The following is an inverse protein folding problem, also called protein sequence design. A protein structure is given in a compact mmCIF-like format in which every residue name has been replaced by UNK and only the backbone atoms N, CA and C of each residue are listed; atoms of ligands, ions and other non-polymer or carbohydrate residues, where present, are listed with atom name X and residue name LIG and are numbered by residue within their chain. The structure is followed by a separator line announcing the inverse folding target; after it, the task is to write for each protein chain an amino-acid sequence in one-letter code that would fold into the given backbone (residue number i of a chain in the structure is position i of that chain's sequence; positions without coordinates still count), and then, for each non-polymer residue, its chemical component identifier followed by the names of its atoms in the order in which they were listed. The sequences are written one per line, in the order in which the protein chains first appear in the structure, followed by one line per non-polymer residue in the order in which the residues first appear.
data_IF_390074856849
#
_entry.id   IF_390074856849
#
_cell.length_a   1.000
_cell.length_b   1.000
_cell.length_c   1.000
_cell.angle_alpha   90.00
_cell.angle_beta   90.00
_cell.angle_gamma   90.00
#
_symmetry.space_group_name_H-M   'P 1'
#
loop_
_entity.id
_entity.type
_entity.pdbx_description
1 polymer ?
#
# COMPACT_ATOMS: atom_id res chain seq x y z
N UNK A 1 8.63 -26.14 -17.39
CA UNK A 1 8.24 -25.87 -18.51
C UNK A 1 8.03 -24.13 -18.76
N UNK A 2 7.60 -23.70 -20.20
CA UNK A 2 7.59 -22.47 -20.15
C UNK A 2 6.11 -22.24 -21.03
N UNK A 3 5.62 -21.43 -21.22
CA UNK A 3 3.85 -20.88 -21.32
C UNK A 3 4.00 -19.62 -22.53
N UNK A 4 3.29 -19.59 -23.13
CA UNK A 4 2.73 -18.45 -23.83
C UNK A 4 1.97 -17.93 -23.50
N UNK A 5 1.90 -16.21 -22.87
CA UNK A 5 0.80 -15.76 -22.59
C UNK A 5 -0.27 -15.47 -23.76
N UNK A 6 -0.38 -15.72 -24.56
CA UNK A 6 -1.18 -15.72 -26.45
C UNK A 6 -1.69 -16.96 -26.19
N UNK A 7 -0.79 -17.20 -27.12
CA UNK A 7 -1.39 -18.61 -27.50
C UNK A 7 -1.10 -19.77 -26.62
N UNK A 8 -1.18 -20.01 -25.13
CA UNK A 8 -1.47 -20.66 -23.95
C UNK A 8 -0.62 -22.01 -24.42
N UNK A 9 0.16 -22.04 -25.26
CA UNK A 9 1.02 -23.66 -25.78
C UNK A 9 1.98 -23.63 -24.62
N UNK A 10 2.68 -24.85 -24.12
CA UNK A 10 3.64 -25.31 -23.25
C UNK A 10 4.42 -25.59 -24.13
N UNK A 11 5.99 -25.44 -23.86
CA UNK A 11 7.64 -25.48 -24.07
C UNK A 11 8.19 -25.39 -23.34
N UNK A 12 9.16 -26.44 -23.41
CA UNK A 12 10.87 -26.88 -22.61
C UNK A 12 11.30 -25.26 -22.32
N UNK A 13 11.50 -25.29 -21.38
CA UNK A 13 12.46 -24.36 -20.59
C UNK A 13 13.85 -23.97 -21.55
N UNK A 14 14.00 -24.56 -22.10
CA UNK A 14 15.38 -24.21 -23.68
C UNK A 14 14.74 -23.36 -24.08
N UNK A 15 13.52 -23.44 -24.50
CA UNK A 15 12.49 -22.02 -25.35
C UNK A 15 12.50 -20.64 -24.83
N UNK A 16 12.97 -19.38 -25.48
CA UNK A 16 12.64 -18.72 -24.99
C UNK A 16 11.56 -17.83 -25.60
N UNK A 17 11.09 -18.13 -26.81
CA UNK A 17 10.17 -17.28 -27.67
C UNK A 17 9.38 -18.33 -28.20
N UNK A 18 8.23 -18.12 -28.49
CA UNK A 18 6.89 -19.21 -28.76
C UNK A 18 7.25 -19.00 -30.44
N UNK A 19 7.10 -19.94 -30.91
CA UNK A 19 7.42 -20.15 -32.66
C UNK A 19 6.25 -20.11 -33.18
N UNK A 20 4.77 -19.44 -32.54
CA UNK A 20 3.42 -19.55 -33.51
C UNK A 20 3.37 -17.97 -33.67
N UNK A 21 3.85 -17.19 -32.56
CA UNK A 21 3.33 -15.50 -32.44
C UNK A 21 4.89 -14.73 -31.89
N UNK A 22 5.81 -15.13 -31.83
CA UNK A 22 6.98 -14.55 -31.38
C UNK A 22 6.96 -14.05 -29.88
N UNK A 23 5.79 -14.43 -29.02
CA UNK A 23 5.95 -13.80 -27.80
C UNK A 23 6.62 -14.85 -26.89
N UNK A 24 7.11 -13.81 -25.63
CA UNK A 24 8.39 -14.31 -25.20
C UNK A 24 7.60 -15.18 -23.77
N UNK A 25 8.43 -16.57 -23.79
CA UNK A 25 7.78 -17.34 -22.93
C UNK A 25 8.05 -17.39 -21.76
N UNK A 26 7.09 -17.31 -20.46
CA UNK A 26 7.01 -17.59 -19.26
C UNK A 26 7.30 -18.67 -18.61
N UNK A 27 8.46 -18.88 -17.03
CA UNK A 27 7.91 -20.27 -16.41
C UNK A 27 6.81 -20.49 -16.16
N UNK A 28 5.87 -21.42 -16.32
CA UNK A 28 4.47 -22.08 -16.07
C UNK A 28 4.64 -22.48 -14.55
N UNK A 29 6.32 -22.73 -13.73
CA UNK A 29 6.33 -23.18 -12.36
C UNK A 29 6.89 -21.62 -11.41
N UNK A 30 6.79 -20.79 -12.20
CA UNK A 30 6.97 -19.58 -10.66
C UNK A 30 6.02 -18.91 -10.48
N UNK A 31 5.46 -19.99 -9.49
CA UNK A 31 4.24 -19.49 -8.64
C UNK A 31 4.50 -17.51 -8.11
N UNK A 32 5.18 -17.19 -8.57
CA UNK A 32 5.84 -15.37 -8.76
C UNK A 32 5.35 -14.84 -9.67
N UNK A 33 4.64 -14.37 -10.05
CA UNK A 33 4.12 -13.35 -11.06
C UNK A 33 2.51 -13.18 -11.29
N UNK A 34 1.55 -13.16 -9.93
CA UNK A 34 0.55 -12.48 -9.63
C UNK A 34 1.21 -11.51 -8.86
N UNK A 35 2.13 -10.31 -9.50
CA UNK A 35 2.49 -8.59 -8.51
C UNK A 35 0.79 -9.12 -8.16
N UNK A 36 0.30 -8.49 -6.81
CA UNK A 36 -0.44 -8.85 -6.49
C UNK A 36 -0.92 -7.03 -5.99
N UNK A 37 -0.60 -6.44 -7.31
CA UNK A 37 -0.58 -4.88 -6.94
C UNK A 37 -1.56 -4.43 -5.66
N UNK A 38 -0.98 -3.91 -4.38
CA UNK A 38 -1.88 -3.84 -3.59
C UNK A 38 -3.05 -2.74 -4.35
N UNK A 39 -4.09 -2.81 -3.92
CA UNK A 39 -4.96 -2.39 -4.82
C UNK A 39 -5.46 -0.75 -3.97
N UNK A 40 -4.87 -0.39 -3.29
CA UNK A 40 -4.39 1.31 -2.46
C UNK A 40 -3.69 1.98 -3.39
N UNK A 41 -2.66 1.17 -4.20
CA UNK A 41 -1.47 1.96 -4.91
C UNK A 41 -2.17 2.57 -6.22
N UNK A 42 -2.25 3.94 -6.59
CA UNK A 42 -3.03 4.64 -8.01
C UNK A 42 -4.43 4.71 -7.60
N UNK A 43 -4.74 4.39 -6.29
CA UNK A 43 -6.40 4.93 -5.91
C UNK A 43 -6.13 6.64 -5.41
N UNK A 44 -6.90 7.11 -5.69
CA UNK A 44 -7.37 8.61 -5.43
C UNK A 44 -8.72 8.89 -3.97
N UNK A 45 -8.19 9.31 -3.19
CA UNK A 45 -8.82 9.27 -1.92
C UNK A 45 -9.40 10.42 -1.77
N UNK A 46 -10.82 10.89 -1.56
CA UNK A 46 -11.26 12.35 -1.00
C UNK A 46 -11.28 13.14 -2.77
N UNK A 47 -10.72 12.57 -3.66
CA UNK A 47 -10.41 13.49 -4.88
C UNK A 47 -9.46 14.57 -4.52
N UNK A 48 -8.64 14.01 -3.19
CA UNK A 48 -7.68 15.08 -2.64
C UNK A 48 -6.55 13.99 -3.05
N UNK A 49 -6.36 12.70 -2.47
CA UNK A 49 -4.63 12.37 -1.89
C UNK A 49 -4.88 11.42 -2.54
N UNK A 50 -3.95 11.38 -3.69
CA UNK A 50 -3.37 10.29 -4.70
C UNK A 50 -2.09 9.57 -3.49
N UNK A 51 -2.84 7.55 -3.99
CA UNK A 51 -1.99 6.96 -3.22
C UNK A 51 -0.69 6.17 -4.32
N UNK A 52 0.54 6.53 -4.08
CA UNK A 52 1.40 6.23 -4.38
C UNK A 52 2.46 4.66 -4.26
N UNK A 53 2.53 4.37 -3.10
CA UNK A 53 3.47 3.85 -2.66
C UNK A 53 3.08 3.17 -1.36
N UNK A 54 3.39 1.82 -1.02
CA UNK A 54 3.05 1.17 0.09
C UNK A 54 4.55 1.28 1.25
N UNK A 55 4.40 1.88 2.20
CA UNK A 55 5.07 2.00 3.34
C UNK A 55 5.55 1.14 4.03
N UNK A 56 4.24 0.74 4.90
CA UNK A 56 4.39 -0.76 5.74
C UNK A 56 2.94 -1.64 6.04
N UNK A 57 3.38 -2.30 6.46
CA UNK A 57 1.76 -3.07 7.42
C UNK A 57 2.00 -3.03 8.57
N UNK A 58 0.98 -3.13 9.67
CA UNK A 58 0.89 -3.02 10.68
C UNK A 58 -0.45 -4.01 10.74
N UNK A 59 -0.64 -4.38 12.44
CA UNK A 59 -1.98 -5.11 12.77
C UNK A 59 -3.28 -4.75 12.33
N UNK A 60 -3.46 -4.01 12.65
CA UNK A 60 -4.63 -2.70 12.16
C UNK A 60 -4.69 -2.68 10.80
N UNK A 61 -3.65 -2.15 10.25
CA UNK A 61 -3.84 -1.20 8.53
C UNK A 61 -2.39 -1.52 8.26
N UNK A 62 -2.73 -0.72 6.50
CA UNK A 62 -1.10 -0.15 5.73
C UNK A 62 -0.79 1.18 6.02
N UNK A 63 0.21 1.62 5.61
CA UNK A 63 0.59 3.07 5.44
C UNK A 63 0.96 3.20 4.17
N UNK A 64 0.74 4.03 3.85
CA UNK A 64 1.01 4.35 2.40
C UNK A 64 1.76 5.47 2.34
N UNK A 65 2.87 5.92 1.81
CA UNK A 65 2.82 7.71 0.96
C UNK A 65 2.01 8.02 -0.28
N UNK A 66 1.47 9.43 0.04
CA UNK A 66 0.90 9.37 -1.03
C UNK A 66 0.93 11.20 -0.98
N UNK A 67 0.34 12.01 -2.11
CA UNK A 67 0.29 13.48 -2.47
C UNK A 67 -1.14 13.77 -2.33
N UNK A 68 -1.17 15.17 -1.52
CA UNK A 68 -1.93 15.93 -2.09
C UNK A 68 -1.99 16.91 -3.04
N UNK A 69 -2.44 16.47 -4.15
CA UNK A 69 -2.86 16.92 -5.74
C UNK A 69 -3.07 18.36 -5.39
N UNK A 70 -3.54 19.03 -5.20
CA UNK A 70 -3.85 20.43 -4.77
C UNK A 70 -2.79 21.17 -4.08
N UNK A 71 -2.86 21.25 -2.98
CA UNK A 71 -1.88 21.61 -2.10
C UNK A 71 0.03 21.07 -2.80
N UNK A 72 0.51 20.49 -3.46
CA UNK A 72 1.38 19.17 -3.91
C UNK A 72 2.27 19.17 -2.98
N UNK A 73 1.63 18.57 -1.68
CA UNK A 73 2.21 18.23 -0.46
C UNK A 73 1.70 16.68 -0.44
N UNK A 74 3.06 16.20 -0.16
CA UNK A 74 3.87 14.79 0.27
C UNK A 74 2.90 14.48 2.21
N UNK A 75 2.23 13.07 1.54
CA UNK A 75 1.68 12.59 3.08
C UNK A 75 1.89 11.48 2.97
N UNK A 76 1.78 10.99 4.96
CA UNK A 76 1.08 9.50 4.85
C UNK A 76 0.19 8.94 5.23
N UNK A 77 -0.34 7.93 4.64
CA UNK A 77 -1.88 7.83 4.28
C UNK A 77 -1.80 6.01 5.49
N UNK A 78 -2.79 6.59 6.16
CA UNK A 78 -2.87 4.98 7.03
C UNK A 78 -4.43 4.36 6.78
N UNK A 79 -4.50 3.45 6.08
CA UNK A 79 -5.94 2.87 5.65
C UNK A 79 -6.31 1.95 6.77
N UNK A 80 -7.32 1.61 7.55
CA UNK A 80 -7.84 0.12 8.15
C UNK A 80 -7.71 -0.85 6.97
N UNK A 81 -7.33 -1.73 7.38
CA UNK A 81 -8.24 -3.53 6.76
C UNK A 81 -9.37 -3.40 6.53
N UNK A 82 -10.08 -3.94 5.13
CA UNK A 82 -11.29 -4.02 5.42
C UNK A 82 -12.01 -5.26 6.56
N UNK A 83 -11.54 -6.27 6.57
CA UNK A 83 -11.56 -7.20 7.74
C UNK A 83 -11.79 -6.51 8.72
N UNK A 84 -11.02 -5.75 9.20
CA UNK A 84 -11.32 -5.31 10.40
C UNK A 84 -12.10 -3.81 10.62
N UNK A 85 -12.37 -3.15 9.43
CA UNK A 85 -13.67 -2.05 9.29
C UNK A 85 -15.06 -2.78 9.99
N UNK A 86 -15.05 -3.94 9.46
CA UNK A 86 -16.37 -4.75 10.05
C UNK A 86 -16.48 -5.03 11.68
N UNK A 87 -15.14 -5.10 12.15
CA UNK A 87 -15.01 -5.26 13.52
C UNK A 87 -14.72 -3.78 14.24
N UNK A 88 -16.59 -3.90 15.00
CA UNK A 88 -16.91 -2.62 15.70
C UNK A 88 -15.50 -1.78 16.84
N UNK A 89 -14.64 -3.07 17.12
CA UNK A 89 -13.85 -2.67 18.25
C UNK A 89 -12.81 -2.33 17.79
N UNK A 90 -12.14 -2.60 16.98
CA UNK A 90 -11.31 -2.05 15.59
C UNK A 90 -11.03 -0.45 15.10
N UNK A 91 -12.57 -0.77 14.64
CA UNK A 91 -12.60 0.55 14.46
C UNK A 91 -12.93 1.88 15.17
N UNK A 92 -13.57 1.51 16.11
CA UNK A 92 -13.65 2.44 17.60
C UNK A 92 -12.24 2.69 18.12
N UNK A 93 -11.51 1.77 18.18
CA UNK A 93 -10.14 1.98 18.73
C UNK A 93 -9.43 3.02 17.47
N UNK A 94 -9.26 2.32 16.39
CA UNK A 94 -8.88 2.94 15.25
C UNK A 94 -9.10 5.14 15.22
N UNK A 95 -10.22 5.30 15.69
CA UNK A 95 -11.00 6.42 15.40
C UNK A 95 -10.58 7.43 16.89
N UNK A 96 -10.55 6.60 17.84
CA UNK A 96 -9.70 6.46 19.02
C UNK A 96 -8.75 7.23 19.16
N UNK A 97 -7.91 6.71 18.38
CA UNK A 97 -5.79 6.99 18.56
C UNK A 97 -6.22 8.07 17.40
N UNK A 98 -7.22 8.39 16.16
CA UNK A 98 -6.92 9.56 15.46
C UNK A 98 -7.08 10.48 16.30
N UNK A 99 -8.32 10.69 16.96
CA UNK A 99 -8.58 12.01 17.61
C UNK A 99 -7.92 12.29 19.00
N UNK A 100 -7.21 10.94 19.47
CA UNK A 100 -6.03 11.78 20.60
C UNK A 100 -5.08 12.22 20.27
N UNK A 101 -4.31 11.73 18.67
CA UNK A 101 -3.00 12.29 17.85
C UNK A 101 -3.42 13.47 17.10
N UNK A 102 -4.60 13.33 16.83
CA UNK A 102 -5.36 15.31 16.29
C UNK A 102 -5.07 16.15 17.53
N UNK A 103 -4.94 16.11 18.87
CA UNK A 103 -4.92 16.70 19.93
C UNK A 103 -3.41 17.26 20.39
N UNK A 104 -3.00 16.62 19.41
CA UNK A 104 -1.21 16.72 20.29
C UNK A 104 -0.66 17.71 18.44
N UNK A 105 0.28 19.09 19.17
CA UNK A 105 0.54 19.66 18.28
C UNK A 105 1.72 19.98 19.14
N UNK A 106 3.57 19.40 18.30
CA UNK A 106 4.11 19.46 19.12
C UNK A 106 5.16 18.81 17.81
N UNK A 107 6.96 19.25 17.55
CA UNK A 107 7.61 19.61 16.39
C UNK A 107 8.00 17.66 16.19
N UNK A 108 7.95 16.82 17.11
CA UNK A 108 8.46 15.64 17.81
C UNK A 108 7.26 15.04 17.62
N UNK A 109 5.84 15.33 17.20
CA UNK A 109 5.09 13.98 17.53
C UNK A 109 4.38 14.17 15.70
N UNK A 110 4.15 13.62 15.41
CA UNK A 110 3.18 13.25 14.31
C UNK A 110 2.40 14.19 13.79
N UNK A 111 1.84 15.65 12.95
CA UNK A 111 0.94 15.92 12.54
C UNK A 111 -0.38 15.20 11.77
N UNK A 112 -1.54 15.26 12.50
CA UNK A 112 -2.58 14.69 11.86
C UNK A 112 -3.18 15.88 10.60
N UNK A 113 -3.87 15.65 9.16
CA UNK A 113 -4.24 16.64 8.76
C UNK A 113 -5.52 16.20 8.31
N UNK A 114 -6.16 14.96 8.25
CA UNK A 114 -7.61 14.48 7.98
C UNK A 114 -7.51 13.23 8.22
N UNK A 115 -9.26 12.95 8.45
CA UNK A 115 -9.74 11.87 8.97
C UNK A 115 -10.92 11.16 7.65
N UNK A 116 -10.99 10.47 7.50
CA UNK A 116 -12.33 10.19 6.63
C UNK A 116 -12.32 8.43 6.63
N UNK A 117 -13.69 7.84 5.96
CA UNK A 117 -13.96 6.36 5.65
C UNK A 117 -14.26 6.78 3.69
N UNK A 118 -13.59 5.67 2.91
CA UNK A 118 -13.56 4.83 2.01
C UNK A 118 -14.85 4.74 1.24
N UNK A 119 -15.26 4.90 -0.02
CA UNK A 119 -16.34 4.39 -0.44
C UNK A 119 -17.37 2.94 -0.05
N UNK A 120 -15.87 1.98 0.24
CA UNK A 120 -15.94 0.10 0.89
C UNK A 120 -16.35 0.57 2.50
N UNK A 121 -16.15 1.36 3.59
CA UNK A 121 -16.42 1.32 4.56
C UNK A 121 -14.95 1.39 5.25
N UNK A 122 -14.04 1.56 4.80
CA UNK A 122 -12.50 1.62 5.33
C UNK A 122 -12.40 2.66 5.82
N UNK A 123 -12.12 2.92 7.40
CA UNK A 123 -11.71 4.48 7.82
C UNK A 123 -9.69 4.82 7.30
N UNK A 124 -9.37 5.59 7.13
CA UNK A 124 -8.13 6.27 6.60
C UNK A 124 -7.91 7.82 7.45
N UNK A 125 -6.72 7.79 7.78
CA UNK A 125 -6.06 8.79 8.33
C UNK A 125 -5.03 9.66 7.88
N UNK A 126 -4.80 10.95 7.48
CA UNK A 126 -4.40 11.41 6.65
C UNK A 126 -3.04 11.85 7.98
N UNK A 127 -1.65 12.56 7.45
CA UNK A 127 -0.83 12.47 8.49
C UNK A 127 0.35 13.10 8.30
N UNK A 128 1.15 13.36 8.80
CA UNK A 128 2.56 14.28 8.21
C UNK A 128 3.46 13.13 7.73
N UNK A 129 3.95 13.11 6.22
CA UNK A 129 5.07 12.08 6.06
C UNK A 129 6.55 12.64 6.41
N UNK A 130 6.78 11.91 7.25
CA UNK A 130 8.24 11.93 8.17
C UNK A 130 9.46 11.42 7.10
N UNK A 131 10.39 12.60 6.68
CA UNK A 131 11.39 11.55 5.60
C UNK A 131 12.60 11.22 6.37
N UNK A 132 12.59 9.57 7.04
CA UNK A 132 13.29 8.77 7.64
C UNK A 132 13.36 7.59 7.82
N UNK A 133 14.21 6.87 9.04
CA UNK A 133 14.27 5.43 8.97
C UNK A 133 13.59 5.81 10.30
N UNK A 134 12.72 4.46 10.71
CA UNK A 134 12.51 3.89 12.07
C UNK A 134 13.13 3.59 12.58
N UNK A 135 13.57 3.35 14.02
CA UNK A 135 14.53 2.97 14.86
C UNK A 135 14.64 1.51 14.83
N UNK A 136 13.82 0.27 14.18
CA UNK A 136 13.76 -0.77 13.99
C UNK A 136 14.81 -1.01 12.74
N UNK A 137 15.12 -0.29 11.88
CA UNK A 137 15.27 -0.14 10.70
C UNK A 137 16.81 0.23 11.09
N UNK A 138 17.09 1.78 11.82
CA UNK A 138 18.46 1.92 12.68
C UNK A 138 19.19 0.46 13.08
N UNK A 139 18.12 -0.09 14.02
CA UNK A 139 18.70 -1.14 15.13
C UNK A 139 19.55 -2.21 13.98
N UNK A 140 18.87 -2.67 13.00
CA UNK A 140 19.47 -3.60 12.22
C UNK A 140 20.22 -3.11 11.51
N UNK A 141 20.71 -1.93 11.04
CA UNK A 141 21.84 -1.43 10.38
C UNK A 141 23.18 -1.20 11.02
N UNK A 142 23.39 -1.55 11.95
CA UNK A 142 24.25 -1.80 13.26
C UNK A 142 24.97 -2.74 13.07
N UNK A 143 25.67 -2.77 12.20
CA UNK A 143 27.23 -3.77 11.98
C UNK A 143 28.74 -2.73 11.72
#
# INVERSE_FOLDING_TARGET
MKQCPKCNAQYSNDQAICPIDAGVLVDSNTKDNQVSVDPMIGRLIADKYQVEKLLGRGGMGAVYEGQHLLLDRRVAIKVLQQNMANDEQAASRFIREAKASARIEHPNAVTIYDFGVLQEGSAYLVMEFIRGLSLRQVLVKKE
#
